data_IF_415102472992
#
_entry.id   IF_415102472992
#
_cell.length_a   1.000
_cell.length_b   1.000
_cell.length_c   1.000
_cell.angle_alpha   90.00
_cell.angle_beta   90.00
_cell.angle_gamma   90.00
#
_symmetry.space_group_name_H-M   'P 1'
#
loop_
_entity.id
_entity.type
_entity.pdbx_description
1 polymer ?
#
# COMPACT_ATOMS: atom_id res chain seq x y z
N UNK A 1 -20.25 18.70 -14.11
CA UNK A 1 -20.09 17.12 -14.39
C UNK A 1 -18.70 16.62 -14.32
N UNK A 2 -18.73 15.22 -13.77
CA UNK A 2 -17.07 15.21 -13.22
C UNK A 2 -16.55 14.59 -14.41
N UNK A 3 -15.51 13.52 -14.33
CA UNK A 3 -14.87 12.30 -14.92
C UNK A 3 -14.78 10.66 -14.39
N UNK A 4 -14.64 10.15 -14.56
CA UNK A 4 -14.51 9.09 -13.71
C UNK A 4 -14.03 7.96 -14.76
N UNK A 5 -12.92 7.08 -14.09
CA UNK A 5 -12.80 5.40 -14.23
C UNK A 5 -13.94 4.89 -14.16
N UNK A 6 -14.31 4.09 -15.22
CA UNK A 6 -15.38 2.96 -14.61
C UNK A 6 -15.01 1.55 -15.06
N UNK A 7 -15.35 0.49 -14.86
CA UNK A 7 -15.31 -0.90 -15.53
C UNK A 7 -16.97 -1.33 -15.11
N UNK A 8 -17.46 -2.14 -16.28
CA UNK A 8 -18.72 -2.50 -16.34
C UNK A 8 -18.57 -4.09 -16.21
N UNK A 9 -17.08 -4.73 -16.23
CA UNK A 9 -17.30 -6.16 -16.16
C UNK A 9 -15.47 -6.37 -15.75
N UNK A 10 -15.44 -7.24 -14.88
CA UNK A 10 -13.65 -7.64 -14.85
C UNK A 10 -13.26 -8.06 -15.98
N UNK A 11 -11.70 -7.57 -15.87
CA UNK A 11 -10.99 -7.73 -17.00
C UNK A 11 -9.56 -7.93 -16.99
N UNK A 12 -8.80 -7.38 -17.78
CA UNK A 12 -7.44 -6.66 -17.79
C UNK A 12 -7.58 -5.46 -17.96
N UNK A 13 -6.56 -4.15 -18.02
CA UNK A 13 -6.41 -2.95 -18.07
C UNK A 13 -7.58 -2.15 -19.33
N UNK A 14 -8.02 -2.77 -20.28
CA UNK A 14 -8.61 -2.44 -21.65
C UNK A 14 -10.16 -2.44 -20.83
N UNK A 15 -10.25 -3.33 -19.97
CA UNK A 15 -11.85 -2.60 -19.14
C UNK A 15 -12.15 -1.44 -18.48
N UNK A 16 -10.84 -0.64 -18.39
CA UNK A 16 -10.86 0.77 -17.44
C UNK A 16 -11.48 1.66 -18.32
N UNK A 17 -12.43 2.23 -18.53
CA UNK A 17 -13.10 3.23 -19.50
C UNK A 17 -13.31 4.98 -19.16
N UNK A 18 -13.14 6.02 -19.29
CA UNK A 18 -12.86 6.87 -18.91
C UNK A 18 -14.24 7.58 -19.50
N UNK A 19 -14.96 7.92 -18.17
CA UNK A 19 -16.51 8.16 -18.99
C UNK A 19 -16.75 10.10 -17.91
N UNK A 20 -17.87 10.55 -18.82
CA UNK A 20 -18.58 11.68 -18.27
C UNK A 20 -19.48 10.87 -17.11
N UNK A 21 -19.88 11.21 -15.60
CA UNK A 21 -20.50 10.84 -14.80
C UNK A 21 -21.33 12.34 -14.33
N UNK A 22 -22.61 12.33 -13.65
CA UNK A 22 -22.82 13.18 -12.71
C UNK A 22 -21.52 13.64 -11.59
N UNK A 23 -21.95 14.96 -11.31
CA UNK A 23 -20.97 15.23 -9.85
C UNK A 23 -22.03 15.07 -8.91
N UNK A 24 -21.29 13.98 -7.92
CA UNK A 24 -22.16 13.00 -7.02
C UNK A 24 -21.87 14.62 -5.78
N UNK A 25 -23.51 14.56 -5.11
CA UNK A 25 -23.75 15.43 -3.92
C UNK A 25 -23.49 14.80 -2.48
N UNK A 26 -22.75 15.60 -1.77
CA UNK A 26 -22.30 14.33 -0.66
C UNK A 26 -23.84 14.80 0.21
N UNK A 27 -24.26 13.40 0.90
CA UNK A 27 -25.26 13.27 1.85
C UNK A 27 -24.93 13.45 3.35
N UNK A 28 -25.59 13.47 4.04
CA UNK A 28 -25.46 12.99 5.62
C UNK A 28 -24.26 12.69 5.47
N UNK A 29 -23.21 13.42 6.88
CA UNK A 29 -21.94 12.65 7.46
C UNK A 29 -20.79 12.71 6.12
N UNK A 30 -21.49 13.07 4.72
CA UNK A 30 -20.28 12.71 3.74
C UNK A 30 -19.53 14.39 3.60
N UNK A 31 -18.45 14.13 2.98
CA UNK A 31 -18.26 15.54 1.92
C UNK A 31 -17.83 14.94 0.86
N UNK A 32 -17.55 16.03 -0.37
CA UNK A 32 -17.68 15.93 -1.70
C UNK A 32 -16.22 16.17 -1.80
N UNK A 33 -15.51 15.72 -2.31
CA UNK A 33 -13.79 15.66 -2.44
C UNK A 33 -13.72 16.20 -4.28
N UNK A 34 -12.88 17.15 -4.33
CA UNK A 34 -12.46 17.52 -5.69
C UNK A 34 -11.09 16.92 -5.88
N UNK A 35 -10.22 15.66 -6.43
CA UNK A 35 -9.28 15.08 -6.23
C UNK A 35 -8.21 16.04 -7.14
N UNK A 36 -6.78 16.16 -6.95
CA UNK A 36 -5.80 16.54 -6.94
C UNK A 36 -4.70 15.93 -7.78
N UNK A 37 -4.99 14.35 -6.88
CA UNK A 37 -4.10 13.26 -7.23
C UNK A 37 -4.69 12.25 -6.39
N UNK A 38 -4.50 10.92 -7.36
CA UNK A 38 -4.87 9.83 -6.83
C UNK A 38 -3.93 8.93 -7.10
N UNK A 39 -3.92 8.00 -5.78
CA UNK A 39 -2.69 6.71 -5.64
C UNK A 39 -3.27 5.62 -6.41
N UNK A 40 -2.06 4.99 -7.48
CA UNK A 40 -2.15 3.87 -7.74
C UNK A 40 -1.66 3.05 -6.75
N UNK A 41 -2.57 1.54 -6.74
CA UNK A 41 -2.10 0.53 -5.62
C UNK A 41 -2.50 -0.78 -6.56
N UNK A 42 -2.12 -2.03 -6.04
CA UNK A 42 -2.37 -2.81 -6.50
C UNK A 42 -3.11 -3.76 -5.86
N UNK A 43 -4.18 -3.20 -5.07
CA UNK A 43 -5.44 -4.01 -4.74
C UNK A 43 -6.69 -2.79 -5.91
N UNK A 44 -6.39 -2.17 -6.78
CA UNK A 44 -6.87 -1.63 -7.09
C UNK A 44 -6.95 -2.91 -8.75
N UNK A 45 -5.95 -3.41 -9.11
CA UNK A 45 -5.87 -4.86 -9.87
C UNK A 45 -6.99 -5.44 -9.15
N UNK A 46 -6.64 -6.02 -8.25
CA UNK A 46 -7.85 -7.13 -7.46
C UNK A 46 -8.96 -6.92 -7.70
N UNK A 47 -9.77 -5.54 -7.74
CA UNK A 47 -10.78 -4.97 -7.77
C UNK A 47 -11.36 -5.18 -9.37
N UNK A 48 -10.70 -4.94 -9.85
CA UNK A 48 -10.52 -4.50 -11.44
C UNK A 48 -10.40 -6.05 -12.12
N UNK A 49 -9.74 -7.36 -11.83
CA UNK A 49 -10.10 -8.81 -12.19
C UNK A 49 -10.58 -9.20 -11.24
N UNK A 50 -11.60 -8.81 -10.37
CA UNK A 50 -12.57 -9.73 -9.77
C UNK A 50 -11.79 -10.60 -8.68
N UNK A 51 -10.64 -10.34 -8.33
CA UNK A 51 -10.28 -10.90 -7.40
C UNK A 51 -11.05 -10.74 -5.85
N UNK A 52 -11.23 -9.08 -5.79
CA UNK A 52 -12.31 -8.73 -5.23
C UNK A 52 -12.91 -8.02 -5.10
N UNK A 53 -14.15 -8.69 -4.49
CA UNK A 53 -15.40 -8.64 -5.44
C UNK A 53 -16.14 -6.87 -5.19
N UNK A 54 -16.58 -6.40 -6.07
CA UNK A 54 -17.44 -5.75 -6.33
C UNK A 54 -18.74 -5.13 -7.39
N UNK A 55 -19.70 -4.73 -7.11
CA UNK A 55 -20.66 -4.44 -7.54
C UNK A 55 -20.66 -3.73 -8.70
N UNK A 56 -21.21 -4.22 -10.17
CA UNK A 56 -20.48 -3.38 -11.36
C UNK A 56 -21.70 -2.75 -11.75
N UNK A 57 -21.45 -1.87 -12.47
CA UNK A 57 -20.81 -0.91 -12.88
C UNK A 57 -19.92 -0.47 -11.82
N UNK A 58 -18.51 -0.04 -11.40
CA UNK A 58 -18.11 0.62 -10.47
C UNK A 58 -16.85 1.54 -10.59
N UNK A 59 -16.52 2.54 -9.96
CA UNK A 59 -15.38 3.20 -10.26
C UNK A 59 -14.52 2.63 -9.22
N UNK A 60 -13.32 2.66 -9.48
CA UNK A 60 -12.06 1.93 -8.91
C UNK A 60 -11.28 3.19 -8.23
N UNK A 61 -10.24 2.41 -7.19
CA UNK A 61 -9.59 3.44 -6.75
C UNK A 61 -9.89 3.26 -5.35
N UNK A 62 -8.76 3.64 -4.22
CA UNK A 62 -8.98 3.61 -2.78
C UNK A 62 -8.41 4.72 -2.04
N UNK A 63 -7.42 5.01 -2.52
CA UNK A 63 -6.81 6.60 -2.48
C UNK A 63 -6.52 7.52 -3.25
N UNK A 64 -6.70 8.91 -2.29
CA UNK A 64 -6.79 10.02 -2.97
C UNK A 64 -6.43 11.20 -2.26
N UNK A 65 -6.22 12.12 -2.89
CA UNK A 65 -5.78 13.71 -2.24
C UNK A 65 -6.62 14.88 -2.97
N UNK A 66 -6.85 15.63 -1.94
CA UNK A 66 -7.59 17.11 -3.02
C UNK A 66 -7.93 18.29 -1.75
N UNK A 67 -9.21 18.56 -2.25
CA UNK A 67 -9.69 19.27 -1.90
C UNK A 67 -11.29 19.07 -1.15
N UNK A 68 -11.52 20.06 -0.09
CA UNK A 68 -13.31 19.85 0.40
C UNK A 68 -13.79 20.53 -0.64
N UNK A 69 -15.17 20.64 -1.63
CA UNK A 69 -15.54 21.15 -1.99
C UNK A 69 -17.12 21.56 -1.72
N UNK A 70 -17.92 20.68 -0.87
CA UNK A 70 -19.13 20.62 -0.33
C UNK A 70 -18.94 19.52 1.05
N UNK A 71 -19.93 19.83 2.00
CA UNK A 71 -20.25 18.66 3.18
C UNK A 71 -21.56 18.64 2.79
N UNK A 72 -21.65 17.48 3.53
CA UNK A 72 -23.55 16.94 3.92
C UNK A 72 -23.59 17.97 5.33
N UNK A 73 -25.25 17.54 5.83
CA UNK A 73 -25.37 17.27 6.92
C UNK A 73 -24.79 16.81 8.29
N UNK A 74 -24.09 17.73 8.72
CA UNK A 74 -23.77 16.72 10.41
C UNK A 74 -22.07 16.62 10.26
N UNK A 75 -22.11 16.90 8.97
CA UNK A 75 -20.17 17.16 8.78
C UNK A 75 -19.89 18.04 9.86
N UNK A 76 -18.81 18.07 10.59
CA UNK A 76 -17.90 18.55 11.22
C UNK A 76 -16.01 18.70 11.55
N UNK A 77 -15.68 17.81 11.28
CA UNK A 77 -14.84 16.99 10.90
C UNK A 77 -13.65 18.03 10.21
N UNK A 78 -14.28 17.79 8.75
CA UNK A 78 -13.72 19.23 7.57
C UNK A 78 -14.91 19.91 7.21
N UNK A 79 -14.40 20.92 6.69
CA UNK A 79 -15.11 22.12 5.50
C UNK A 79 -14.87 22.30 4.43
N UNK A 80 -15.53 23.12 3.27
CA UNK A 80 -15.02 23.59 1.89
C UNK A 80 -13.67 24.29 2.31
N UNK A 81 -12.88 24.00 1.65
CA UNK A 81 -11.20 24.49 1.33
C UNK A 81 -10.51 23.60 2.02
N UNK A 82 -10.78 22.88 2.90
CA UNK A 82 -9.76 21.73 3.56
C UNK A 82 -8.83 21.04 2.56
N UNK A 83 -8.11 20.79 2.93
CA UNK A 83 -6.70 19.77 1.92
C UNK A 83 -6.90 19.05 2.47
N UNK A 84 -7.22 17.40 1.96
CA UNK A 84 -7.56 16.21 2.84
C UNK A 84 -6.56 15.02 1.98
N UNK A 85 -6.75 13.74 2.72
CA UNK A 85 -6.14 13.11 2.24
C UNK A 85 -7.27 11.28 2.52
N UNK A 86 -7.14 10.42 2.11
CA UNK A 86 -7.81 9.10 2.39
C UNK A 86 -7.30 7.77 1.68
N UNK A 87 -7.48 6.90 2.13
CA UNK A 87 -7.06 5.47 1.42
C UNK A 87 -8.12 4.59 2.85
N UNK A 88 -9.30 4.16 1.89
CA UNK A 88 -10.46 3.01 2.72
C UNK A 88 -11.25 3.20 1.48
N UNK A 89 -12.08 2.27 1.66
CA UNK A 89 -12.92 1.85 1.33
C UNK A 89 -14.48 2.38 1.29
N UNK A 90 -15.73 2.57 0.68
CA UNK A 90 -15.74 1.90 -0.48
C UNK A 90 -14.43 2.53 -1.41
N UNK A 91 -14.37 1.53 -2.28
CA UNK A 91 -13.56 2.29 -4.00
C UNK A 91 -14.21 3.09 -4.39
N UNK A 92 -13.97 4.47 -5.40
CA UNK A 92 -14.10 5.23 -6.41
C UNK A 92 -13.12 6.32 -6.26
N UNK A 93 -11.91 6.13 -5.88
CA UNK A 93 -10.95 7.09 -6.27
C UNK A 93 -10.84 7.71 -7.14
N UNK A 94 -10.66 6.76 -8.22
CA UNK A 94 -10.66 6.94 -9.96
C UNK A 94 -11.48 8.00 -10.71
N UNK A 95 -11.68 9.32 -9.84
CA UNK A 95 -12.72 10.10 -10.39
C UNK A 95 -11.82 11.28 -10.36
N UNK A 96 -12.56 13.03 -10.80
CA UNK A 96 -12.16 13.96 -10.75
C UNK A 96 -12.93 14.59 -9.44
N UNK A 97 -13.77 13.97 -9.09
CA UNK A 97 -14.67 14.53 -7.25
C UNK A 97 -15.52 12.99 -7.09
N UNK A 98 -15.52 12.88 -5.41
CA UNK A 98 -15.90 12.08 -4.93
C UNK A 98 -16.61 11.93 -3.72
N UNK A 99 -17.74 11.74 -3.35
CA UNK A 99 -18.13 11.75 -1.80
C UNK A 99 -17.38 10.43 -1.42
N UNK A 100 -17.20 11.00 0.11
CA UNK A 100 -16.86 10.27 0.77
C UNK A 100 -17.05 10.30 2.63
N UNK A 101 -17.49 9.51 3.39
CA UNK A 101 -17.61 9.79 4.95
C UNK A 101 -16.73 10.49 5.32
N UNK A 102 -16.83 11.79 5.87
CA UNK A 102 -15.83 12.63 6.62
C UNK A 102 -15.13 11.96 7.59
N UNK A 103 -15.72 10.71 8.36
CA UNK A 103 -14.62 10.73 9.02
C UNK A 103 -13.34 9.77 8.61
N UNK A 104 -13.61 9.58 7.40
CA UNK A 104 -12.27 8.55 6.38
C UNK A 104 -11.42 9.70 6.33
N UNK A 105 -11.70 11.19 6.18
CA UNK A 105 -11.05 11.99 5.51
C UNK A 105 -10.02 12.27 6.67
N UNK A 106 -8.80 12.59 6.11
CA UNK A 106 -7.55 13.24 6.88
C UNK A 106 -7.31 14.54 7.01
N UNK A 107 -6.75 15.38 7.68
CA UNK A 107 -6.19 17.09 6.92
C UNK A 107 -4.91 16.62 6.79
N UNK A 108 -4.60 17.37 5.48
CA UNK A 108 -3.19 17.05 5.36
C UNK A 108 -2.47 18.49 6.37
N UNK A 109 -1.55 18.09 6.54
CA UNK A 109 -0.42 19.07 6.92
C UNK A 109 0.31 20.09 6.23
N UNK A 110 0.52 21.60 6.01
CA UNK A 110 0.75 22.32 4.89
C UNK A 110 2.10 22.07 4.10
N UNK A 111 3.08 21.32 4.96
CA UNK A 111 4.29 20.86 4.19
C UNK A 111 4.38 19.07 3.35
N UNK A 112 2.85 18.89 3.21
CA UNK A 112 2.52 17.70 2.41
C UNK A 112 2.12 17.85 1.40
N UNK A 113 2.11 18.03 0.01
CA UNK A 113 1.15 17.95 -1.03
C UNK A 113 0.57 17.00 -1.20
N UNK A 114 -0.88 17.53 -2.34
CA UNK A 114 -1.62 16.29 -2.70
C UNK A 114 -1.15 15.42 -3.61
N UNK A 115 0.18 15.25 -3.96
CA UNK A 115 0.82 14.44 -4.78
C UNK A 115 1.27 13.54 -4.10
N UNK A 116 2.42 13.80 -2.86
CA UNK A 116 2.85 13.21 -2.19
C UNK A 116 1.90 12.48 -1.38
N UNK A 117 0.72 13.34 -0.64
CA UNK A 117 -0.07 12.45 -0.16
C UNK A 117 -1.02 11.42 -0.74
N UNK A 118 -1.19 11.29 -1.98
CA UNK A 118 -2.27 10.48 -2.80
C UNK A 118 -1.05 8.77 -3.19
N UNK A 119 0.25 9.23 -2.93
CA UNK A 119 1.10 8.52 -3.02
C UNK A 119 1.72 7.54 -1.70
N UNK A 120 1.15 8.06 -0.49
CA UNK A 120 1.86 7.64 0.88
C UNK A 120 0.49 6.86 1.78
N UNK A 121 -0.47 7.65 1.50
CA UNK A 121 -1.67 7.46 2.41
C UNK A 121 -1.64 5.59 2.41
N UNK A 122 -2.24 5.23 1.62
CA UNK A 122 -2.45 3.56 1.67
C UNK A 122 -0.77 3.00 2.32
N UNK A 123 -0.29 2.96 1.37
CA UNK A 123 0.99 2.61 1.27
C UNK A 123 1.77 2.77 2.67
N UNK A 124 1.74 4.12 3.36
CA UNK A 124 2.43 4.32 4.16
C UNK A 124 1.73 4.00 5.23
N UNK A 125 0.11 3.99 5.67
CA UNK A 125 -0.39 3.27 6.62
C UNK A 125 -0.23 1.48 6.62
N UNK A 126 -0.22 1.68 5.74
CA UNK A 126 0.60 -0.11 5.55
C UNK A 126 1.11 -0.19 6.12
N UNK A 127 2.76 0.27 6.25
CA UNK A 127 4.21 0.17 6.57
C UNK A 127 3.94 0.29 8.07
N UNK A 128 2.93 1.60 8.50
CA UNK A 128 2.75 1.52 10.14
C UNK A 128 2.50 0.43 10.69
N UNK A 129 1.40 0.40 10.27
CA UNK A 129 0.92 -1.04 10.99
C UNK A 129 1.27 -2.26 10.93
N UNK A 130 2.12 -2.60 9.95
CA UNK A 130 3.58 -3.57 9.58
C UNK A 130 4.48 -3.75 10.31
N UNK A 131 4.68 -2.30 11.05
CA UNK A 131 6.14 -2.39 11.70
C UNK A 131 5.73 -2.01 13.22
N UNK A 132 4.55 -1.45 13.61
CA UNK A 132 3.93 -0.85 14.91
C UNK A 132 2.71 -1.60 15.57
N UNK A 133 2.27 -2.70 14.62
CA UNK A 133 1.40 -3.49 15.33
C UNK A 133 0.87 -4.82 15.08
N UNK A 134 1.28 -5.02 13.43
CA UNK A 134 1.58 -6.17 13.46
C UNK A 134 2.43 -7.17 13.74
N UNK A 135 3.96 -7.10 13.33
CA UNK A 135 4.86 -7.14 14.74
C UNK A 135 5.79 -5.94 14.87
N UNK A 136 5.79 -5.89 15.88
CA UNK A 136 6.40 -4.23 16.81
C UNK A 136 7.81 -4.11 16.31
N UNK A 137 8.59 -3.76 15.63
CA UNK A 137 10.09 -3.71 15.39
C UNK A 137 10.76 -3.06 16.11
N UNK A 138 11.83 -3.96 16.93
CA UNK A 138 12.68 -3.38 17.59
C UNK A 138 13.98 -3.09 16.90
N UNK A 139 14.79 -1.98 17.63
CA UNK A 139 16.75 -1.93 17.49
C UNK A 139 16.66 -3.60 17.70
N UNK A 140 17.54 -3.44 16.09
CA UNK A 140 18.44 -4.81 16.32
C UNK A 140 17.78 -6.09 15.61
N UNK A 141 16.32 -5.94 15.21
CA UNK A 141 15.61 -6.73 14.57
C UNK A 141 16.20 -7.10 13.71
N UNK A 142 16.32 -8.15 12.64
CA UNK A 142 16.75 -8.03 11.15
C UNK A 142 15.44 -8.66 10.31
N UNK A 143 14.71 -8.10 9.73
CA UNK A 143 13.08 -8.23 8.92
C UNK A 143 13.60 -8.26 7.59
N UNK A 144 12.65 -9.21 7.01
CA UNK A 144 12.65 -9.44 5.61
C UNK A 144 11.46 -8.52 4.87
N UNK A 145 11.85 -8.10 3.71
CA UNK A 145 11.13 -7.18 3.25
C UNK A 145 10.78 -7.38 1.53
N UNK A 146 9.31 -8.27 1.03
CA UNK A 146 9.45 -8.84 -0.25
C UNK A 146 9.09 -7.21 -0.82
N UNK A 147 9.44 -7.58 -2.45
CA UNK A 147 8.88 -6.47 -3.30
C UNK A 147 9.70 -4.73 -2.25
N UNK A 148 10.56 -4.84 -1.96
CA UNK A 148 11.64 -3.88 -1.28
C UNK A 148 11.85 -2.55 -2.07
N UNK A 149 11.66 -2.67 -3.50
CA UNK A 149 11.80 -1.23 -4.10
C UNK A 149 9.99 -0.74 -4.82
N UNK A 150 9.33 -1.69 -4.26
CA UNK A 150 7.78 -1.19 -4.34
C UNK A 150 7.50 0.58 -3.67
N UNK A 151 5.91 0.73 -3.41
CA UNK A 151 6.07 2.03 -2.93
C UNK A 151 5.89 1.02 -1.43
N UNK A 152 5.19 0.61 -0.95
CA UNK A 152 5.26 -0.35 0.60
C UNK A 152 6.75 -0.55 0.98
N UNK A 153 7.69 -1.57 -0.27
CA UNK A 153 8.63 -1.66 0.29
C UNK A 153 9.77 -0.93 0.44
N UNK A 154 9.62 0.52 -0.17
CA UNK A 154 10.50 1.91 -0.23
C UNK A 154 10.64 2.36 1.80
N UNK A 155 9.18 2.70 2.03
CA UNK A 155 8.94 3.01 2.98
C UNK A 155 9.26 2.16 3.99
N UNK A 156 8.98 0.74 3.94
CA UNK A 156 9.22 -0.17 5.03
C UNK A 156 10.65 -0.18 5.39
N UNK A 157 11.62 -0.42 3.66
CA UNK A 157 13.20 -0.33 4.22
C UNK A 157 13.53 1.28 4.73
N UNK A 158 13.12 2.52 4.52
CA UNK A 158 13.32 3.40 5.51
C UNK A 158 12.86 3.40 6.15
N UNK A 159 11.52 3.06 6.83
CA UNK A 159 11.19 3.35 8.75
C UNK A 159 11.78 2.25 9.35
N UNK A 160 12.26 1.07 9.01
CA UNK A 160 12.35 -0.49 9.61
C UNK A 160 13.86 -0.13 9.86
N UNK A 161 14.51 0.61 9.08
CA UNK A 161 16.03 1.58 9.30
C UNK A 161 15.83 1.95 10.34
N UNK A 162 15.22 3.52 10.26
CA UNK A 162 14.88 4.84 11.17
C UNK A 162 14.46 3.80 12.89
N UNK A 163 13.87 2.92 12.61
CA UNK A 163 13.31 2.23 13.73
C UNK A 163 14.44 1.27 14.66
N UNK A 164 15.98 1.46 13.61
CA UNK A 164 17.22 0.71 14.11
C UNK A 164 17.00 -0.58 13.48
N UNK A 165 16.41 -1.39 12.85
CA UNK A 165 16.15 -2.76 12.24
C UNK A 165 17.30 -2.47 11.17
N UNK A 166 17.82 -4.02 10.81
CA UNK A 166 18.66 -4.21 9.70
C UNK A 166 17.86 -4.64 8.59
N UNK A 167 17.55 -3.97 7.76
CA UNK A 167 16.43 -4.54 6.49
C UNK A 167 16.78 -5.27 5.25
N UNK A 168 16.89 -6.47 5.44
CA UNK A 168 16.67 -7.60 4.25
C UNK A 168 16.16 -7.34 2.71
N UNK A 169 15.80 -6.71 1.80
CA UNK A 169 15.26 -6.56 0.98
C UNK A 169 15.27 -7.43 -0.22
N UNK A 170 14.09 -7.95 -1.24
CA UNK A 170 14.26 -8.73 -1.92
C UNK A 170 13.51 -8.04 -2.77
N UNK A 171 14.19 -8.43 -4.14
CA UNK A 171 13.34 -7.58 -5.52
C UNK A 171 14.02 -8.37 -6.40
N UNK A 172 13.38 -7.79 -7.59
CA UNK A 172 13.36 -9.07 -8.86
C UNK A 172 14.43 -8.45 -9.90
N UNK A 173 15.31 -7.50 -10.02
CA UNK A 173 16.63 -6.76 -10.72
C UNK A 173 17.55 -6.31 -9.83
N UNK A 174 18.62 -6.46 -10.46
CA UNK A 174 19.54 -5.82 -10.14
C UNK A 174 19.73 -4.25 -9.68
N UNK A 175 18.68 -3.11 -10.87
CA UNK A 175 18.44 -1.94 -10.82
C UNK A 175 17.75 -1.62 -9.47
N UNK A 176 16.53 -2.11 -9.36
CA UNK A 176 15.60 -2.16 -8.24
C UNK A 176 16.32 -2.83 -7.05
N UNK A 177 17.55 -3.58 -6.66
CA UNK A 177 18.46 -3.44 -5.50
C UNK A 177 18.99 -2.81 -5.12
N UNK A 178 19.41 -1.48 -5.94
CA UNK A 178 20.10 -0.20 -6.07
C UNK A 178 19.40 0.83 -5.58
N UNK A 179 18.11 0.73 -5.79
CA UNK A 179 17.01 1.85 -5.37
C UNK A 179 16.34 1.50 -3.79
N UNK A 180 16.71 -0.03 -3.26
CA UNK A 180 16.17 -0.56 -2.38
C UNK A 180 17.23 -0.19 -1.22
N UNK A 181 18.83 -0.33 -1.66
CA UNK A 181 19.49 0.12 -1.05
C UNK A 181 19.72 1.23 -0.91
N UNK A 182 19.92 2.48 -1.71
CA UNK A 182 19.26 3.92 -1.35
C UNK A 182 18.05 3.99 -0.53
N UNK A 183 17.42 3.25 -0.32
CA UNK A 183 15.98 3.85 0.48
C UNK A 183 16.28 2.91 1.76
N UNK A 184 17.38 2.39 2.04
CA UNK A 184 17.96 1.82 3.52
C UNK A 184 17.55 0.45 3.73
N UNK A 185 17.22 -0.84 2.68
CA UNK A 185 18.07 -2.11 2.78
C UNK A 185 19.28 -2.22 2.76
N UNK A 186 19.54 -3.02 4.15
CA UNK A 186 21.21 -3.10 4.68
C UNK A 186 21.60 -3.79 3.15
N UNK A 187 20.91 -5.27 2.98
CA UNK A 187 21.13 -5.86 2.53
C UNK A 187 20.24 -6.34 1.21
N UNK A 188 20.18 -6.71 0.75
CA UNK A 188 19.54 -6.58 -1.15
C UNK A 188 19.44 -7.84 -1.80
N UNK A 189 18.66 -9.16 -1.80
CA UNK A 189 18.52 -10.37 -2.26
C UNK A 189 18.13 -10.11 -3.44
N UNK A 190 18.63 -10.33 -5.01
CA UNK A 190 17.74 -9.99 -6.03
C UNK A 190 17.30 -11.59 -7.03
N UNK A 191 15.96 -11.67 -7.22
CA UNK A 191 15.36 -12.81 -7.31
C UNK A 191 15.05 -13.67 -5.97
N UNK A 192 14.18 -15.18 -6.13
CA UNK A 192 14.21 -15.75 -4.54
C UNK A 192 14.27 -17.17 -5.01
N UNK A 193 15.13 -17.99 -5.82
CA UNK A 193 14.93 -19.32 -5.93
C UNK A 193 16.13 -19.72 -4.55
N UNK A 194 16.97 -18.68 -4.12
CA UNK A 194 17.79 -19.14 -3.15
C UNK A 194 17.51 -18.68 -1.88
N UNK A 195 16.36 -17.88 -1.47
CA UNK A 195 15.92 -16.66 -0.63
C UNK A 195 15.97 -17.37 0.72
N UNK A 196 15.90 -18.46 1.15
CA UNK A 196 16.39 -19.06 2.43
C UNK A 196 17.58 -19.31 2.85
N UNK A 197 18.69 -19.54 1.71
CA UNK A 197 20.08 -20.00 1.44
C UNK A 197 20.75 -18.23 1.85
N UNK A 198 20.23 -17.69 1.09
CA UNK A 198 20.92 -16.23 1.36
C UNK A 198 20.31 -15.44 2.66
N UNK A 199 19.24 -15.76 3.00
CA UNK A 199 18.86 -15.42 4.13
C UNK A 199 19.70 -15.60 5.70
N UNK A 200 20.07 -17.16 5.33
CA UNK A 200 20.59 -17.67 6.21
C UNK A 200 22.14 -17.05 6.36
N UNK A 201 22.81 -16.97 5.24
CA UNK A 201 24.00 -16.29 4.81
C UNK A 201 24.06 -14.82 5.46
N UNK A 202 23.17 -14.10 5.25
CA UNK A 202 23.59 -12.99 6.02
C UNK A 202 23.38 -12.84 7.42
N UNK A 203 22.51 -13.89 7.89
CA UNK A 203 22.05 -13.84 9.71
C UNK A 203 23.15 -14.57 10.38
N UNK A 204 24.07 -15.09 9.57
CA UNK A 204 24.65 -15.77 10.35
C UNK A 204 24.41 -17.60 10.63
N UNK A 205 22.82 -17.97 10.16
CA UNK A 205 22.05 -19.06 10.65
C UNK A 205 21.42 -18.74 11.27
N UNK A 206 20.90 -16.91 11.84
CA UNK A 206 20.18 -17.05 12.85
C UNK A 206 18.42 -17.09 12.45
N UNK A 207 18.39 -16.76 10.95
CA UNK A 207 17.02 -16.35 10.16
C UNK A 207 16.44 -14.68 10.77
N UNK A 208 15.00 -14.82 10.21
CA UNK A 208 14.57 -13.44 10.56
C UNK A 208 13.14 -13.81 11.41
N UNK A 209 12.87 -12.93 12.62
CA UNK A 209 11.98 -13.26 13.28
C UNK A 209 10.28 -12.66 12.55
N UNK A 210 10.91 -12.24 11.17
CA UNK A 210 9.45 -11.61 10.56
C UNK A 210 9.99 -11.30 8.84
N UNK A 211 8.86 -11.76 8.39
CA UNK A 211 8.64 -11.32 6.69
C UNK A 211 7.16 -11.22 6.41
N UNK A 212 7.59 -9.82 5.51
CA UNK A 212 6.59 -8.95 5.41
C UNK A 212 6.59 -9.09 3.47
N UNK A 213 5.70 -10.23 3.40
CA UNK A 213 5.64 -10.46 1.77
C UNK A 213 3.98 -10.20 1.31
N UNK A 214 4.10 -9.15 0.18
CA UNK A 214 3.24 -8.77 -0.44
C UNK A 214 3.20 -9.18 -2.13
N UNK A 215 3.95 -10.61 -2.67
CA UNK A 215 4.04 -10.77 -3.84
C UNK A 215 3.05 -11.95 -3.57
N UNK A 216 2.69 -13.19 -2.62
CA UNK A 216 1.97 -14.17 -2.24
C UNK A 216 2.66 -15.43 -2.72
N UNK A 217 1.38 -16.02 -3.77
CA UNK A 217 2.01 -17.36 -4.49
C UNK A 217 3.47 -17.41 -4.42
N UNK A 218 4.11 -16.99 -5.28
CA UNK A 218 5.05 -17.44 -5.53
C UNK A 218 6.55 -17.43 -5.08
N UNK A 219 6.23 -16.68 -3.41
CA UNK A 219 7.48 -16.53 -2.47
C UNK A 219 6.74 -16.74 -1.11
N UNK A 220 5.85 -17.45 -0.46
CA UNK A 220 4.99 -17.68 0.45
C UNK A 220 6.19 -18.82 1.00
N UNK A 221 5.68 -19.99 0.58
CA UNK A 221 6.87 -21.05 0.77
C UNK A 221 8.25 -20.89 1.76
N UNK A 222 8.80 -20.38 0.54
CA UNK A 222 9.94 -19.44 0.39
C UNK A 222 10.76 -18.68 1.97
N UNK A 223 9.62 -18.12 2.13
CA UNK A 223 9.24 -16.93 3.26
C UNK A 223 9.06 -17.45 4.63
N UNK A 224 8.50 -18.82 4.57
CA UNK A 224 7.95 -19.73 5.96
C UNK A 224 9.58 -20.51 6.10
N UNK A 225 10.51 -21.05 5.18
CA UNK A 225 11.75 -21.62 5.57
C UNK A 225 12.90 -19.88 5.88
N UNK A 226 12.68 -18.62 5.89
CA UNK A 226 13.71 -17.65 6.33
C UNK A 226 13.33 -17.35 7.39
N UNK A 227 12.30 -18.09 8.44
CA UNK A 227 11.92 -17.54 9.26
C UNK A 227 12.85 -18.44 10.54
N UNK A 228 12.86 -17.40 11.73
CA UNK A 228 13.56 -18.33 12.62
C UNK A 228 11.89 -18.54 13.60
N UNK A 229 12.63 -19.95 14.40
CA UNK A 229 11.33 -20.39 15.78
C UNK A 229 10.76 -19.24 16.24
N UNK A 230 9.32 -19.76 16.02
CA UNK A 230 8.24 -18.53 16.34
C UNK A 230 8.38 -17.24 15.62
N UNK A 231 8.78 -17.14 14.48
CA UNK A 231 8.63 -16.32 13.51
C UNK A 231 7.28 -15.86 12.89
N UNK A 232 7.42 -15.13 12.56
CA UNK A 232 5.88 -14.23 12.21
C UNK A 232 5.99 -14.29 10.44
N UNK A 233 4.92 -14.98 9.81
CA UNK A 233 4.77 -14.44 8.33
C UNK A 233 3.82 -13.55 8.07
N UNK A 234 3.87 -12.26 7.83
CA UNK A 234 2.99 -11.28 7.41
C UNK A 234 2.70 -11.33 5.53
N UNK A 235 1.75 -11.90 5.52
CA UNK A 235 1.49 -11.89 4.08
C UNK A 235 0.16 -10.93 3.70
N UNK A 236 0.58 -9.38 3.20
CA UNK A 236 -0.17 -8.64 2.85
C UNK A 236 -0.63 -8.42 1.55
N UNK A 237 -0.37 -9.22 0.69
CA UNK A 237 -0.62 -8.94 -0.65
C UNK A 237 -0.40 -10.23 -1.80
N UNK A 238 -0.93 -9.98 -2.75
CA UNK A 238 -1.41 -11.32 -4.14
C UNK A 238 -0.77 -10.31 -5.10
N UNK A 239 0.40 -9.99 -5.50
CA UNK A 239 1.22 -9.71 -6.27
C UNK A 239 1.06 -10.55 -7.20
N UNK A 240 1.63 -12.03 -7.43
CA UNK A 240 1.62 -12.72 -8.18
C UNK A 240 0.67 -13.98 -7.96
N UNK A 241 -0.54 -13.35 -7.36
CA UNK A 241 -1.71 -14.59 -7.27
C UNK A 241 -1.81 -14.64 -5.65
N UNK A 242 -3.01 -15.33 -5.11
CA UNK A 242 -3.31 -15.87 -3.75
C UNK A 242 -2.16 -17.07 -3.22
N UNK A 243 -1.82 -16.96 -2.32
CA UNK A 243 -1.67 -18.18 -1.39
C UNK A 243 -2.37 -19.19 -1.87
N UNK A 244 -1.89 -20.27 -2.32
CA UNK A 244 -2.63 -21.82 -2.57
C UNK A 244 -2.80 -22.08 -0.88
N UNK A 245 -3.79 -23.12 -0.76
CA UNK A 245 -4.05 -23.52 0.31
C UNK A 245 -2.72 -24.62 0.76
N UNK A 246 -2.22 -24.69 2.00
CA UNK A 246 -1.40 -25.26 2.73
C UNK A 246 -1.52 -25.99 4.01
N UNK A 247 -0.84 -26.73 4.29
CA UNK A 247 -1.65 -27.81 5.45
C UNK A 247 -0.91 -27.10 6.49
N UNK A 248 -1.51 -26.53 7.95
CA UNK A 248 -0.89 -26.31 9.01
C UNK A 248 0.39 -26.82 9.44
N UNK A 249 0.16 -28.21 9.44
CA UNK A 249 1.30 -28.76 9.80
C UNK A 249 2.48 -28.30 9.55
N UNK A 250 3.37 -27.68 8.82
CA UNK A 250 4.00 -27.28 8.12
C UNK A 250 4.64 -25.90 9.16
N UNK A 251 3.85 -25.59 9.57
CA UNK A 251 3.78 -24.31 10.63
C UNK A 251 4.94 -24.80 11.95
N UNK A 252 4.24 -26.09 12.12
CA UNK A 252 5.20 -26.54 13.36
C UNK A 252 6.06 -26.93 12.87
N UNK A 253 6.04 -27.80 11.83
CA UNK A 253 7.62 -28.46 11.45
C UNK A 253 8.85 -27.24 11.29
N UNK A 254 8.17 -26.12 10.74
CA UNK A 254 9.35 -24.69 10.48
C UNK A 254 9.37 -24.08 11.82
N UNK A 255 9.04 -24.79 12.79
CA UNK A 255 9.41 -24.06 14.02
C UNK A 255 8.31 -22.94 14.76
N UNK A 256 7.10 -23.96 14.68
CA UNK A 256 6.27 -23.12 15.46
C UNK A 256 5.52 -21.59 14.54
N UNK A 257 5.59 -21.29 13.96
CA UNK A 257 5.65 -20.23 12.93
C UNK A 257 4.43 -19.88 13.35
N UNK A 258 4.40 -18.83 13.19
CA UNK A 258 3.20 -17.37 13.15
C UNK A 258 2.56 -17.29 11.74
N UNK A 259 1.09 -17.13 11.35
CA UNK A 259 1.00 -16.51 9.78
C UNK A 259 -0.16 -15.88 10.35
N UNK A 260 -0.01 -14.28 9.59
CA UNK A 260 -1.24 -13.67 9.52
C UNK A 260 -1.03 -13.13 8.68
N UNK A 261 -2.81 -12.27 7.99
CA UNK A 261 -3.46 -11.79 6.67
C UNK A 261 -3.87 -10.56 7.37
N UNK A 262 -2.69 -9.17 7.55
CA UNK A 262 -3.28 -8.08 7.57
C UNK A 262 -4.12 -7.08 6.86
N UNK A 263 -5.26 -6.73 7.39
CA UNK A 263 -5.54 -5.45 6.18
C UNK A 263 -5.74 -4.21 6.74
N UNK A 264 -5.82 -2.93 5.79
CA UNK A 264 -5.39 -1.65 6.81
C UNK A 264 -7.04 -1.31 6.40
N UNK A 265 -8.07 -1.90 6.46
CA UNK A 265 -9.55 -1.26 7.07
C UNK A 265 -9.77 -1.77 8.47
N UNK A 266 -8.69 -3.17 8.75
CA UNK A 266 -9.25 -3.37 10.03
C UNK A 266 -8.44 -2.31 11.64
N UNK A 267 -7.15 -2.15 10.47
CA UNK A 267 -6.16 -1.01 11.28
C UNK A 267 -6.52 0.10 11.55
N UNK A 268 -7.41 0.32 10.61
CA UNK A 268 -8.18 1.90 10.44
C UNK A 268 -9.56 1.80 10.95
N UNK A 269 -10.05 0.94 11.47
CA UNK A 269 -11.44 0.90 11.66
C UNK A 269 -11.93 1.84 12.53
N UNK A 270 -11.45 2.36 13.34
CA UNK A 270 -11.85 3.32 14.60
C UNK A 270 -11.12 5.00 14.23
N UNK A 271 -12.01 5.72 14.30
CA UNK A 271 -11.25 6.93 13.87
C UNK A 271 -10.06 7.33 14.83
N UNK A 272 -9.79 7.27 15.86
CA UNK A 272 -8.33 7.45 16.29
C UNK A 272 -7.50 6.29 16.30
N UNK A 273 -7.68 5.19 15.37
CA UNK A 273 -6.51 4.30 14.89
C UNK A 273 -6.57 5.17 13.58
N UNK A 274 -7.18 5.44 13.23
CA UNK A 274 -6.63 5.88 11.53
C UNK A 274 -6.02 7.60 12.14
N UNK A 275 -6.57 8.10 12.88
CA UNK A 275 -5.56 9.71 13.42
C UNK A 275 -4.08 9.03 13.64
N UNK A 276 -3.99 7.97 14.63
CA UNK A 276 -2.94 7.86 15.13
C UNK A 276 -1.82 7.28 14.10
N UNK A 277 -2.14 6.46 13.17
CA UNK A 277 -1.61 5.46 12.41
C UNK A 277 -1.12 6.78 11.21
N UNK A 278 -2.11 7.68 10.91
CA UNK A 278 -2.06 8.85 9.70
C UNK A 278 -0.88 10.13 10.66
N UNK A 279 -1.15 10.65 12.01
CA UNK A 279 -0.23 11.10 13.16
C UNK A 279 1.34 10.86 12.92
N UNK A 280 1.61 9.26 13.01
CA UNK A 280 3.10 8.49 12.79
C UNK A 280 3.76 8.50 11.86
N UNK A 281 2.52 8.74 10.42
CA UNK A 281 2.82 8.25 8.99
C UNK A 281 4.04 9.97 7.93
N UNK A 282 2.93 11.16 9.06
CA UNK A 282 3.14 12.47 8.72
C UNK A 282 4.32 13.02 9.31
N UNK A 283 4.56 12.29 10.74
CA UNK A 283 5.58 12.92 11.40
C UNK A 283 6.93 12.37 10.67
N UNK A 284 7.00 11.04 10.40
CA UNK A 284 8.08 10.33 9.95
C UNK A 284 8.42 10.83 8.69
N UNK A 285 7.50 11.37 7.67
CA UNK A 285 7.57 12.14 6.13
C UNK A 285 8.22 12.96 6.39
N UNK A 286 7.69 14.44 7.46
CA UNK A 286 8.41 15.60 7.51
C UNK A 286 9.67 15.60 8.37
N UNK A 287 9.52 14.38 9.25
CA UNK A 287 10.90 14.56 10.04
C UNK A 287 12.29 14.12 8.78
N UNK A 288 11.67 13.94 7.37
CA UNK A 288 12.63 13.42 6.26
C UNK A 288 13.21 12.12 6.30
N UNK A 289 13.29 10.95 7.90
CA UNK A 289 13.22 10.16 7.76
C UNK A 289 12.76 8.88 6.76
N UNK A 290 11.20 8.96 6.25
CA UNK A 290 10.82 8.56 5.04
C UNK A 290 10.99 9.59 3.38
N UNK A 291 10.76 9.54 2.73
CA UNK A 291 11.10 9.97 1.43
C UNK A 291 9.81 9.43 0.77
N UNK A 292 8.59 10.14 0.56
CA UNK A 292 7.70 9.19 -0.78
C UNK A 292 8.17 9.06 -1.74
N UNK A 293 8.75 8.13 -2.51
CA UNK A 293 9.04 7.86 -4.26
C UNK A 293 7.97 8.22 -5.15
N UNK A 294 7.92 8.88 -5.50
CA UNK A 294 6.75 9.43 -6.39
C UNK A 294 7.65 9.14 -8.01
N UNK A 295 7.56 8.03 -8.33
CA UNK A 295 8.73 7.72 -9.77
C UNK A 295 7.45 7.55 -10.95
N UNK A 296 6.42 7.41 -10.66
CA UNK A 296 5.77 7.46 -12.67
C UNK A 296 4.54 8.09 -12.11
N UNK A 297 4.04 9.14 -12.64
CA UNK A 297 2.97 9.67 -12.77
C UNK A 297 2.84 9.52 -14.21
N UNK A 298 0.67 9.50 -14.27
CA UNK A 298 0.34 9.38 -15.44
C UNK A 298 -1.11 10.21 -15.26
N UNK A 299 -1.67 11.16 -16.14
CA UNK A 299 -2.88 10.78 -16.68
C UNK A 299 -4.16 10.24 -15.68
N UNK A 300 -5.09 10.64 -15.29
CA UNK A 300 -5.65 9.91 -14.44
C UNK A 300 -6.88 8.85 -15.95
N UNK A 301 -7.13 10.03 -16.75
CA UNK A 301 -7.75 8.83 -17.95
C UNK A 301 -7.18 7.84 -18.21
N UNK A 302 -5.63 7.78 -18.35
CA UNK A 302 -4.52 7.12 -18.94
C UNK A 302 -4.57 5.48 -17.89
N UNK A 303 -5.27 5.72 -16.99
CA UNK A 303 -5.21 4.33 -16.04
C UNK A 303 -4.60 3.29 -16.30
N UNK A 304 -5.19 2.69 -17.63
CA UNK A 304 -5.22 1.34 -18.20
C UNK A 304 -3.63 1.81 -18.31
N UNK A 305 -3.40 2.33 -19.09
CA UNK A 305 -1.58 2.29 -19.02
C UNK A 305 -1.18 2.45 -18.32
N UNK A 306 -1.36 3.24 -17.08
CA UNK A 306 -0.57 2.64 -15.78
C UNK A 306 -1.13 1.33 -15.17
N UNK A 307 -2.30 0.69 -14.84
CA UNK A 307 -2.44 -0.35 -14.60
C UNK A 307 -1.26 -1.67 -15.68
N UNK A 308 -1.10 -1.26 -16.48
CA UNK A 308 -0.59 -2.30 -17.75
C UNK A 308 1.58 -2.01 -16.84
N UNK A 309 1.75 -0.88 -16.84
CA UNK A 309 3.48 -0.56 -16.43
C UNK A 309 3.20 -1.27 -14.79
N UNK A 310 2.78 -1.23 -14.08
CA UNK A 310 2.28 -1.81 -12.72
C UNK A 310 2.17 -3.64 -12.56
N UNK A 311 1.23 -3.95 -13.96
CA UNK A 311 1.40 -5.39 -13.44
C UNK A 311 2.70 -6.43 -14.47
N UNK A 312 3.36 -5.15 -15.54
CA UNK A 312 4.32 -5.72 -16.60
C UNK A 312 5.69 -5.16 -15.45
N UNK A 313 5.45 -5.59 -13.78
CA UNK A 313 6.37 -5.02 -12.85
C UNK A 313 7.84 -3.90 -13.29
N UNK A 314 7.25 -2.70 -13.84
CA UNK A 314 8.26 -1.75 -14.69
C UNK A 314 8.07 -0.64 -13.90
N UNK A 315 7.09 -0.60 -13.01
CA UNK A 315 7.19 0.96 -11.58
C UNK A 315 7.88 0.17 -10.94
N UNK A 316 8.49 1.37 -9.85
CA UNK A 316 9.23 1.36 -8.82
C UNK A 316 8.43 2.69 -7.78
N UNK A 317 9.03 2.70 -6.47
CA UNK A 317 8.09 3.00 -5.49
C UNK A 317 6.34 3.78 -5.39
N UNK A 318 5.85 4.85 -6.12
CA UNK A 318 4.85 5.04 -5.83
C UNK A 318 4.50 5.58 -7.39
N UNK A 319 3.25 5.17 -7.91
CA UNK A 319 2.55 5.54 -9.15
C UNK A 319 1.58 6.86 -8.57
N UNK A 320 1.44 7.62 -9.30
CA UNK A 320 -0.09 8.91 -9.06
C UNK A 320 -0.57 8.78 -10.19
N UNK A 321 -2.01 9.24 -10.04
CA UNK A 321 -2.41 9.36 -11.61
C UNK A 321 -3.39 10.80 -11.18
N UNK A 322 -3.10 12.07 -11.90
CA UNK A 322 -3.40 12.97 -12.07
C UNK A 322 -5.01 13.24 -12.82
N UNK A 323 -6.24 13.90 -11.85
CA UNK A 323 -7.10 14.24 -12.82
C UNK A 323 -7.90 14.74 -14.22
#
# INVERSE_FOLDING_TARGET
MSKAIRIHANGGPEVLLWEDVPTPEPGPGEALVKHEAVGLNYIDVYFRTGLYKTQLPATIGMEGAGVVVAVGTGVTTVQPGDRVAYATAPIGAYATHRTIASDRLVKLPDAIDSRTAAAMMLQGMTAQYLLHRTYKVQKGDTILVHAAAGGVGLILCQWGRALGATVIGVVSTPAKAELARAHGASEVIVGHDHLPAEVKRITGGAMVPVVYDSVGRDTFMASLDCLAPLGLMVTYGNASGPVPPFELGQLSAKGSLFVTRPTLATYTAKRADLERVTADLFAVVQSGAVKIAVNQTFALKDAAAAHRALEARQTTGSTVLLP
#
